data_IF_791174513412
#
_entry.id   IF_791174513412
#
_cell.length_a   1.000
_cell.length_b   1.000
_cell.length_c   1.000
_cell.angle_alpha   90.00
_cell.angle_beta   90.00
_cell.angle_gamma   90.00
#
_symmetry.space_group_name_H-M   'P 1'
#
loop_
_entity.id
_entity.type
_entity.pdbx_description
1 polymer ?
#
# COMPACT_ATOMS: atom_id res chain seq x y z
N UNK A 1 -0.10 -17.83 -12.20
CA UNK A 1 1.14 -18.00 -11.19
C UNK A 1 2.39 -17.25 -11.29
N UNK A 2 3.28 -17.13 -10.34
CA UNK A 2 4.40 -16.36 -9.98
C UNK A 2 5.07 -17.26 -10.76
N UNK A 3 6.72 -17.15 -11.53
CA UNK A 3 7.87 -17.85 -12.27
C UNK A 3 8.74 -17.50 -11.32
N UNK A 4 8.33 -18.10 -9.62
CA UNK A 4 9.50 -17.47 -9.45
C UNK A 4 10.90 -18.34 -9.59
N UNK A 5 10.84 -19.65 -9.91
CA UNK A 5 12.07 -20.34 -10.41
C UNK A 5 12.84 -19.97 -11.88
N UNK A 6 11.77 -19.46 -12.43
CA UNK A 6 12.62 -19.30 -14.11
C UNK A 6 13.99 -18.07 -14.00
N UNK A 7 14.28 -18.10 -14.95
CA UNK A 7 15.20 -16.88 -15.70
C UNK A 7 14.72 -15.30 -15.30
N UNK A 8 15.94 -14.36 -14.86
CA UNK A 8 15.27 -13.17 -14.31
C UNK A 8 14.72 -11.86 -15.54
N UNK A 9 15.47 -12.46 -16.71
CA UNK A 9 15.04 -12.36 -18.00
C UNK A 9 12.66 -12.22 -18.13
N UNK A 10 12.42 -13.41 -18.23
CA UNK A 10 11.26 -14.09 -18.24
C UNK A 10 10.56 -13.81 -17.23
N UNK A 11 10.90 -13.65 -15.60
CA UNK A 11 10.66 -13.01 -14.39
C UNK A 11 9.96 -11.49 -14.78
N UNK A 12 10.60 -10.57 -15.24
CA UNK A 12 10.87 -8.96 -15.65
C UNK A 12 9.40 -8.93 -16.74
N UNK A 13 9.48 -9.99 -17.68
CA UNK A 13 8.53 -10.44 -18.51
C UNK A 13 7.18 -10.50 -18.63
N UNK A 14 7.13 -11.48 -17.87
CA UNK A 14 6.23 -11.90 -17.15
C UNK A 14 5.07 -10.96 -16.21
N UNK A 15 6.48 -9.83 -15.50
CA UNK A 15 5.69 -8.91 -14.17
C UNK A 15 4.91 -7.84 -15.59
N UNK A 16 6.05 -7.30 -16.53
CA UNK A 16 5.61 -6.22 -17.66
C UNK A 16 4.18 -6.68 -18.04
N UNK A 17 3.75 -8.20 -18.43
CA UNK A 17 2.26 -8.73 -18.85
C UNK A 17 1.32 -8.83 -17.71
N UNK A 18 2.03 -9.21 -16.41
CA UNK A 18 1.17 -8.47 -15.07
C UNK A 18 0.52 -7.15 -15.42
N UNK A 19 1.44 -6.35 -15.43
CA UNK A 19 0.98 -4.63 -15.28
C UNK A 19 0.18 -4.22 -16.66
N UNK A 20 0.45 -4.66 -17.60
CA UNK A 20 -0.30 -4.51 -18.70
C UNK A 20 -1.94 -5.35 -18.72
N UNK A 21 -1.89 -6.40 -18.47
CA UNK A 21 -3.45 -7.14 -17.98
C UNK A 21 -3.83 -6.03 -16.87
N UNK A 22 -3.03 -5.72 -15.85
CA UNK A 22 -4.17 -5.13 -15.07
C UNK A 22 -4.28 -4.03 -15.49
N UNK A 23 -3.67 -3.00 -15.87
CA UNK A 23 -4.23 -1.86 -17.05
C UNK A 23 -5.13 -2.24 -17.49
N UNK A 24 -5.80 -3.35 -18.31
CA UNK A 24 -6.68 -3.49 -19.23
C UNK A 24 -8.21 -3.81 -18.39
N UNK A 25 -7.82 -4.75 -17.18
CA UNK A 25 -9.13 -4.70 -16.74
C UNK A 25 -8.75 -3.81 -15.91
N UNK A 26 -8.31 -2.82 -15.72
CA UNK A 26 -9.04 -1.39 -14.72
C UNK A 26 -9.27 -0.53 -15.93
N UNK A 27 -9.04 -0.57 -16.82
CA UNK A 27 -9.80 0.13 -18.08
C UNK A 27 -11.06 -0.16 -18.64
N UNK A 28 -11.36 -1.53 -18.36
CA UNK A 28 -12.48 -2.15 -19.04
C UNK A 28 -13.93 -1.38 -18.40
N UNK A 29 -14.54 -1.44 -19.78
CA UNK A 29 -16.25 -0.73 -19.44
C UNK A 29 -16.71 -1.05 -17.78
N UNK A 30 -16.67 -2.43 -17.77
CA UNK A 30 -17.46 -2.67 -16.21
C UNK A 30 -16.80 -2.43 -14.95
N UNK A 31 -15.55 -2.41 -15.34
CA UNK A 31 -14.63 -2.42 -13.65
C UNK A 31 -14.52 -0.42 -13.88
N UNK A 32 -14.91 0.26 -14.89
CA UNK A 32 -14.97 1.89 -15.42
C UNK A 32 -16.35 1.79 -14.54
N UNK A 33 -17.12 1.20 -14.60
CA UNK A 33 -19.11 1.60 -14.24
C UNK A 33 -18.89 1.29 -12.90
N UNK A 34 -18.42 -0.10 -12.31
CA UNK A 34 -18.20 -0.61 -10.59
C UNK A 34 -17.97 0.58 -9.79
N UNK A 35 -16.39 1.32 -10.56
CA UNK A 35 -16.22 2.23 -9.73
C UNK A 35 -16.61 3.64 -9.51
N UNK A 36 -17.39 3.97 -10.80
CA UNK A 36 -18.62 4.89 -10.69
C UNK A 36 -19.42 4.85 -9.78
N UNK A 37 -20.35 3.83 -10.19
CA UNK A 37 -20.87 3.21 -9.08
C UNK A 37 -20.91 3.31 -7.64
N UNK A 38 -19.70 2.86 -7.35
CA UNK A 38 -19.38 2.77 -6.00
C UNK A 38 -18.93 4.21 -5.36
N UNK A 39 -18.61 4.77 -6.57
CA UNK A 39 -17.97 6.85 -6.31
C UNK A 39 -19.46 7.13 -6.20
N UNK A 40 -20.60 7.07 -6.46
CA UNK A 40 -21.84 7.63 -6.47
C UNK A 40 -22.65 7.11 -5.28
N UNK A 41 -22.35 6.05 -4.73
CA UNK A 41 -23.10 5.68 -3.40
C UNK A 41 -22.20 6.04 -2.21
N UNK A 42 -20.97 6.36 -2.23
CA UNK A 42 -19.71 6.21 -1.31
C UNK A 42 -18.87 7.56 -1.99
N UNK A 43 -19.26 8.99 -1.86
CA UNK A 43 -18.54 9.72 -2.18
C UNK A 43 -17.10 10.20 -1.30
N UNK A 44 -16.90 9.30 0.01
CA UNK A 44 -15.94 10.07 0.36
C UNK A 44 -14.35 8.97 0.15
N UNK A 45 -13.63 10.16 -0.20
CA UNK A 45 -12.26 9.62 -0.65
C UNK A 45 -11.40 8.92 -0.11
N UNK A 46 -10.76 7.78 -0.35
CA UNK A 46 -10.31 6.69 0.73
C UNK A 46 -8.80 6.58 0.55
N UNK A 47 -8.03 7.02 1.52
CA UNK A 47 -6.55 7.23 1.32
C UNK A 47 -6.17 6.45 2.82
N UNK A 48 -4.90 5.54 2.31
CA UNK A 48 -4.73 4.24 3.06
C UNK A 48 -3.20 4.15 3.44
N UNK A 49 -2.98 5.04 4.53
CA UNK A 49 -1.03 5.09 5.12
C UNK A 49 -0.90 3.27 5.27
N UNK A 50 0.25 3.15 4.76
CA UNK A 50 0.04 1.28 5.36
C UNK A 50 1.93 1.22 4.83
N UNK A 51 2.34 -0.03 5.31
CA UNK A 51 3.35 -0.35 5.36
C UNK A 51 3.48 -0.77 4.34
N UNK A 52 5.47 -1.38 3.69
CA UNK A 52 5.10 -2.04 2.07
C UNK A 52 5.68 -3.34 2.04
N UNK A 53 5.00 -4.24 3.03
CA UNK A 53 5.16 -5.45 3.21
C UNK A 53 3.42 -5.84 2.49
N UNK A 54 4.12 -6.85 1.56
CA UNK A 54 2.96 -7.34 0.32
C UNK A 54 1.49 -7.75 0.87
N UNK A 55 1.60 -8.35 2.35
CA UNK A 55 0.54 -8.98 2.72
C UNK A 55 -0.71 -8.02 2.72
N UNK A 56 -0.11 -6.93 3.43
CA UNK A 56 -1.16 -5.38 3.67
C UNK A 56 -1.87 -5.13 2.62
N UNK A 57 -3.01 -5.85 1.51
CA UNK A 57 -4.06 -5.48 0.81
C UNK A 57 -4.90 -5.37 0.92
N UNK A 58 -5.63 -4.09 1.26
CA UNK A 58 -6.56 -3.34 1.76
C UNK A 58 -7.60 -3.81 0.59
N UNK A 59 -7.99 -3.63 -0.75
CA UNK A 59 -8.33 -3.35 -1.79
C UNK A 59 -9.12 -4.59 -1.56
N UNK A 60 -8.13 -5.90 -1.12
CA UNK A 60 -8.56 -7.04 -1.48
C UNK A 60 -9.09 -7.68 -0.32
N UNK A 61 -8.53 -7.57 0.44
CA UNK A 61 -9.00 -7.59 2.08
C UNK A 61 -10.81 -7.30 2.52
N UNK A 62 -10.83 -5.90 1.62
CA UNK A 62 -12.20 -5.30 2.00
C UNK A 62 -13.03 -5.56 0.47
N UNK A 63 -12.56 -6.27 -0.24
CA UNK A 63 -13.25 -6.52 -1.43
C UNK A 63 -14.16 -5.52 -1.98
N UNK A 64 -13.15 -4.33 -1.80
CA UNK A 64 -13.36 -2.93 -2.51
C UNK A 64 -12.63 -2.45 -3.70
N UNK A 65 -14.17 -2.19 -4.61
CA UNK A 65 -12.98 -1.85 -6.36
C UNK A 65 -11.41 -1.53 -6.70
N UNK A 66 -10.67 -1.90 -7.04
CA UNK A 66 -9.67 -1.36 -7.77
C UNK A 66 -9.56 0.22 -7.71
N UNK A 67 -9.09 0.71 -7.76
CA UNK A 67 -8.64 2.27 -7.99
C UNK A 67 -9.69 2.87 -6.92
N UNK A 68 -10.44 2.56 -6.02
CA UNK A 68 -11.30 3.10 -5.34
C UNK A 68 -10.47 3.73 -3.92
N UNK A 69 -9.63 2.92 -3.33
CA UNK A 69 -8.60 3.61 -2.15
C UNK A 69 -6.68 3.68 -3.02
N UNK A 70 -6.76 5.19 -2.54
CA UNK A 70 -5.82 6.06 -2.43
C UNK A 70 -4.54 5.12 -1.75
N UNK A 71 -3.57 4.23 -1.97
CA UNK A 71 -2.53 3.58 -0.67
C UNK A 71 -1.34 5.15 -1.15
N UNK A 72 -0.74 4.87 0.18
CA UNK A 72 0.82 5.36 0.45
C UNK A 72 1.36 4.70 0.95
N UNK A 73 2.64 4.03 0.41
CA UNK A 73 3.37 3.19 1.38
C UNK A 73 4.22 3.46 1.53
N UNK A 74 5.37 2.89 2.90
CA UNK A 74 6.78 3.43 3.44
C UNK A 74 6.94 1.94 4.21
N UNK A 75 8.10 1.75 4.41
CA UNK A 75 8.76 0.91 5.34
C UNK A 75 8.19 0.69 6.54
N UNK A 76 7.79 -0.29 7.43
CA UNK A 76 7.34 -0.51 8.33
C UNK A 76 5.11 0.46 8.36
N UNK A 77 5.04 1.20 7.41
CA UNK A 77 4.19 2.08 7.65
C UNK A 77 4.53 3.76 8.51
N UNK A 78 5.79 3.95 8.32
CA UNK A 78 6.26 5.08 9.63
C UNK A 78 6.06 6.13 7.74
N UNK A 79 5.57 7.21 8.66
CA UNK A 79 5.34 8.30 7.87
C UNK A 79 5.31 9.25 9.05
N UNK A 80 5.62 10.37 8.42
CA UNK A 80 5.86 12.11 9.11
C UNK A 80 5.46 13.24 8.16
N UNK A 81 4.24 13.75 8.31
CA UNK A 81 3.72 14.46 8.25
C UNK A 81 5.07 15.90 7.82
N UNK A 82 5.78 16.72 8.67
CA UNK A 82 6.76 17.31 8.61
C UNK A 82 7.48 17.17 7.44
N UNK A 83 7.97 15.94 7.09
CA UNK A 83 8.91 15.46 5.62
C UNK A 83 8.17 15.82 4.50
N UNK A 84 9.02 17.27 3.97
CA UNK A 84 8.28 18.05 2.60
C UNK A 84 7.64 17.19 1.63
N UNK A 85 8.22 16.07 1.01
CA UNK A 85 7.85 15.78 0.12
C UNK A 85 6.40 14.69 -0.08
N UNK A 86 6.67 14.31 1.19
CA UNK A 86 5.19 13.46 2.00
C UNK A 86 4.04 14.47 2.02
N UNK A 87 4.78 15.25 3.33
CA UNK A 87 3.41 16.15 3.67
C UNK A 87 2.75 17.07 2.17
N UNK A 88 3.54 17.72 1.44
CA UNK A 88 3.28 18.33 0.26
C UNK A 88 2.27 17.73 -0.84
N UNK A 89 2.72 16.22 -1.22
CA UNK A 89 2.12 14.85 -1.67
C UNK A 89 0.61 14.92 -1.26
N UNK A 90 0.17 14.53 0.84
CA UNK A 90 -0.59 14.45 1.04
C UNK A 90 -1.55 15.55 0.91
N UNK A 91 -1.18 16.28 0.90
CA UNK A 91 -1.91 18.13 1.06
C UNK A 91 -2.30 17.97 -0.18
N UNK A 92 -1.62 18.11 -0.99
CA UNK A 92 -2.14 18.30 -2.26
C UNK A 92 -3.04 17.14 -3.00
N UNK A 93 -2.94 15.95 -2.41
CA UNK A 93 -3.98 14.81 -2.78
C UNK A 93 -5.13 15.16 -1.55
N UNK A 94 -5.68 15.60 -0.32
CA UNK A 94 -6.32 15.95 -0.05
C UNK A 94 -6.73 17.26 -0.52
N UNK A 95 -6.37 17.89 -0.24
CA UNK A 95 -6.67 19.83 -1.19
C UNK A 95 -7.74 19.34 -2.24
N UNK A 96 -7.53 18.40 -3.69
CA UNK A 96 -8.25 18.26 -4.44
C UNK A 96 -9.67 17.74 -4.19
N UNK A 97 -9.19 16.90 -2.96
CA UNK A 97 -11.01 15.85 -2.71
C UNK A 97 -11.92 17.16 -1.78
N UNK A 98 -10.68 18.30 -1.39
CA UNK A 98 -11.71 19.14 -0.28
C UNK A 98 -12.20 20.32 -1.55
N UNK A 99 -11.38 20.27 -2.42
CA UNK A 99 -11.93 21.74 -3.09
C UNK A 99 -13.02 21.05 -4.05
N UNK A 100 -13.18 19.56 -4.14
CA UNK A 100 -14.59 18.94 -4.65
C UNK A 100 -15.44 18.78 -4.04
N UNK A 101 -15.65 19.65 -3.26
CA UNK A 101 -16.78 19.66 -1.58
C UNK A 101 -16.38 17.83 -0.98
N UNK A 102 -15.99 17.33 -1.62
CA UNK A 102 -15.76 15.46 -0.90
C UNK A 102 -15.21 15.48 0.37
N UNK A 103 -15.03 14.83 1.19
CA UNK A 103 -14.81 14.27 2.42
C UNK A 103 -13.90 13.28 2.12
N UNK A 104 -12.36 12.94 3.22
CA UNK A 104 -11.41 12.33 3.30
C UNK A 104 -11.69 10.81 4.23
N UNK A 105 -11.13 9.77 4.33
CA UNK A 105 -10.71 9.04 5.05
C UNK A 105 -9.44 8.64 5.13
N UNK A 106 -8.91 9.22 6.03
CA UNK A 106 -7.73 8.42 5.80
C UNK A 106 -7.38 7.48 6.71
N UNK A 107 -6.70 6.22 6.56
CA UNK A 107 -7.10 5.24 7.26
C UNK A 107 -5.64 4.82 7.42
N UNK A 108 -4.72 5.28 8.56
CA UNK A 108 -3.73 4.75 9.10
C UNK A 108 -3.20 3.32 9.80
N UNK A 109 -2.23 2.80 9.00
CA UNK A 109 -2.10 1.37 9.28
C UNK A 109 -0.90 0.70 9.96
N UNK A 110 -1.11 -0.18 10.99
CA UNK A 110 0.15 -1.11 11.61
C UNK A 110 -0.27 -2.09 11.44
N UNK A 111 0.91 -3.40 11.23
CA UNK A 111 0.20 -4.69 10.85
C UNK A 111 0.92 -5.51 11.97
N UNK A 112 0.11 -6.56 12.18
CA UNK A 112 0.77 -7.73 13.50
C UNK A 112 0.54 -9.06 12.99
N UNK A 113 0.43 -10.31 13.29
CA UNK A 113 0.69 -11.32 13.17
C UNK A 113 -0.36 -12.21 14.59
N UNK A 114 -1.31 -12.56 14.68
CA UNK A 114 -2.03 -12.92 16.17
C UNK A 114 -1.30 -14.48 16.38
N UNK A 115 -0.90 -15.47 15.38
CA UNK A 115 -0.12 -16.38 14.90
C UNK A 115 1.22 -16.81 15.93
N UNK A 116 2.04 -15.00 15.06
CA UNK A 116 3.39 -15.23 15.43
C UNK A 116 4.22 -14.07 16.01
N UNK A 117 4.40 -13.51 16.78
CA UNK A 117 5.28 -12.04 16.98
C UNK A 117 5.73 -11.74 15.48
N UNK A 118 7.23 -12.69 15.21
CA UNK A 118 7.91 -12.76 14.03
C UNK A 118 7.64 -12.05 13.06
N UNK A 119 6.18 -12.49 12.17
CA UNK A 119 5.45 -12.70 11.14
C UNK A 119 4.99 -10.84 10.95
N UNK A 120 4.76 -9.93 12.39
CA UNK A 120 4.40 -8.61 12.15
C UNK A 120 5.40 -8.09 11.67
N UNK A 121 5.04 -6.90 11.64
CA UNK A 121 6.00 -5.72 11.10
C UNK A 121 7.67 -5.95 11.24
N UNK A 122 8.33 -6.38 10.30
CA UNK A 122 9.70 -6.21 10.71
C UNK A 122 10.32 -4.55 10.51
N UNK A 123 9.65 -3.36 10.43
CA UNK A 123 9.79 -2.01 10.45
C UNK A 123 9.86 -1.36 11.42
N UNK A 124 8.80 -2.22 12.52
CA UNK A 124 9.11 -2.11 13.79
C UNK A 124 9.85 -3.01 14.85
N UNK A 125 10.80 -4.18 14.32
CA UNK A 125 11.31 -5.12 14.91
C UNK A 125 10.28 -5.80 15.47
N UNK A 126 9.16 -6.01 14.95
CA UNK A 126 7.82 -7.09 15.28
C UNK A 126 7.51 -6.59 16.76
N UNK A 127 7.87 -5.54 16.83
CA UNK A 127 7.05 -4.77 18.55
C UNK A 127 5.85 -4.13 17.54
N UNK A 128 4.69 -4.85 17.81
CA UNK A 128 3.55 -4.30 17.67
C UNK A 128 2.93 -3.23 18.11
N UNK A 129 3.60 -3.05 19.60
CA UNK A 129 2.96 -1.50 20.38
C UNK A 129 3.55 -0.40 19.84
N UNK A 130 5.10 -0.46 19.13
CA UNK A 130 5.61 0.55 18.84
C UNK A 130 4.81 0.82 17.28
N UNK A 131 4.93 0.30 16.53
CA UNK A 131 4.24 0.09 15.26
C UNK A 131 2.28 0.62 15.28
N UNK A 132 1.76 0.71 16.61
CA UNK A 132 0.54 0.75 16.38
C UNK A 132 0.79 2.25 17.42
N UNK A 133 1.67 2.48 18.50
CA UNK A 133 1.91 3.94 19.44
C UNK A 133 2.36 5.03 17.73
N UNK A 134 2.66 4.76 16.84
CA UNK A 134 3.77 5.29 15.94
C UNK A 134 2.04 5.69 14.71
N UNK A 135 1.26 4.89 14.43
CA UNK A 135 0.01 5.33 13.92
C UNK A 135 -0.54 6.37 14.46
N UNK A 136 -1.30 6.33 15.79
CA UNK A 136 -1.46 7.30 16.84
C UNK A 136 -0.61 8.96 16.42
N UNK A 137 1.08 8.66 16.67
CA UNK A 137 1.39 9.94 15.93
C UNK A 137 1.67 10.75 14.52
N UNK A 138 0.90 9.94 13.84
CA UNK A 138 0.55 10.12 12.67
C UNK A 138 -1.18 10.23 12.48
N UNK A 139 -1.63 9.96 13.51
CA UNK A 139 -3.44 10.63 13.49
C UNK A 139 -3.08 11.92 14.27
N UNK A 140 -2.45 12.19 14.97
CA UNK A 140 -2.06 13.66 15.96
C UNK A 140 -1.70 14.69 14.71
N UNK A 141 -0.93 14.32 13.95
CA UNK A 141 0.13 15.28 12.99
C UNK A 141 -1.35 15.53 12.17
N UNK A 142 -2.05 14.54 11.53
CA UNK A 142 -3.02 14.43 10.16
C UNK A 142 -3.97 15.86 11.22
N UNK A 143 -4.34 15.96 12.35
CA UNK A 143 -5.17 16.24 13.21
C UNK A 143 -4.79 17.51 13.28
N UNK A 144 -3.27 18.02 13.27
CA UNK A 144 -3.00 19.21 13.55
C UNK A 144 -2.81 20.30 12.42
N UNK A 145 -2.62 19.14 11.05
CA UNK A 145 -2.62 19.97 9.64
C UNK A 145 -4.07 19.94 8.99
N UNK A 146 -5.10 19.16 9.39
CA UNK A 146 -6.39 18.80 8.83
C UNK A 146 -7.68 19.67 9.91
N UNK A 147 -7.23 19.84 10.79
CA UNK A 147 -8.27 20.09 12.27
C UNK A 147 -8.36 19.25 12.59
N UNK A 148 -8.64 19.03 14.28
CA UNK A 148 -8.54 18.13 15.26
C UNK A 148 -10.14 17.95 15.31
N UNK A 149 -11.47 19.01 14.78
CA UNK A 149 -12.40 18.18 14.74
C UNK A 149 -12.98 17.74 13.53
N UNK A 150 -12.39 17.15 13.17
CA UNK A 150 -12.61 15.57 12.10
C UNK A 150 -13.30 15.69 11.04
N UNK A 151 -14.13 17.19 10.72
CA UNK A 151 -15.35 16.84 10.03
C UNK A 151 -15.19 17.00 7.98
N UNK A 152 -14.15 17.14 7.90
CA UNK A 152 -13.50 17.02 6.65
C UNK A 152 -12.54 16.40 6.18
N UNK A 153 -11.75 15.89 7.01
CA UNK A 153 -10.85 15.00 6.97
C UNK A 153 -10.70 13.61 8.08
N UNK A 154 -10.98 12.69 7.94
CA UNK A 154 -11.23 12.01 9.14
C UNK A 154 -9.80 11.19 9.06
N UNK A 155 -8.37 11.09 10.19
CA UNK A 155 -7.37 9.97 10.41
C UNK A 155 -8.28 8.89 11.23
N UNK A 156 -8.08 7.81 10.18
CA UNK A 156 -8.64 6.86 10.98
C UNK A 156 -7.60 5.41 11.34
N UNK A 157 -7.13 5.40 13.06
CA UNK A 157 -6.07 4.41 13.03
C UNK A 157 -6.90 2.57 12.97
N UNK A 158 -6.42 2.16 12.35
CA UNK A 158 -6.37 0.82 11.92
C UNK A 158 -5.57 -0.37 11.67
N UNK A 159 -5.50 -0.92 12.50
CA UNK A 159 -4.59 -2.32 12.61
C UNK A 159 -5.43 -3.57 11.60
N UNK A 160 -4.07 -3.88 11.06
CA UNK A 160 -4.08 -4.95 10.04
C UNK A 160 -3.60 -6.20 10.23
N UNK A 161 -4.71 -7.07 11.01
CA UNK A 161 -3.62 -8.85 11.39
C UNK A 161 -3.88 -9.31 10.52
N UNK A 162 -2.55 -10.06 10.04
CA UNK A 162 -1.96 -10.51 8.53
C UNK A 162 -2.43 -11.95 8.46
N UNK A 163 -2.65 -12.56 9.55
CA UNK A 163 -3.22 -14.10 9.70
C UNK A 163 -4.30 -14.17 9.22
N UNK A 164 -5.52 -13.56 9.33
CA UNK A 164 -7.10 -13.82 8.93
C UNK A 164 -7.13 -12.58 7.76
N UNK A 165 -6.41 -11.80 7.73
CA UNK A 165 -6.39 -10.30 6.56
C UNK A 165 -7.23 -9.41 7.69
N UNK A 166 -7.59 -9.34 8.76
CA UNK A 166 -8.57 -8.48 9.58
C UNK A 166 -8.16 -7.48 9.90
N UNK A 167 -9.26 -6.61 9.71
CA UNK A 167 -8.94 -5.13 10.38
C UNK A 167 -9.79 -4.83 11.82
N UNK A 168 -8.68 -3.74 12.57
CA UNK A 168 -9.17 -3.73 13.73
C UNK A 168 -9.26 -2.24 13.88
N UNK A 169 -10.25 -1.71 14.04
CA UNK A 169 -10.81 0.35 13.60
C UNK A 169 -10.69 0.14 15.26
N UNK A 170 -9.67 1.17 15.64
CA UNK A 170 -9.28 2.29 16.76
C UNK A 170 -10.29 3.02 17.16
N UNK A 171 -10.77 3.40 18.17
CA UNK A 171 -12.34 4.32 18.28
C UNK A 171 -11.93 5.49 19.66
N UNK A 172 -12.66 6.22 20.18
CA UNK A 172 -12.03 6.95 21.39
C UNK A 172 -12.12 6.01 22.58
N UNK A 173 -11.48 6.46 23.09
CA UNK A 173 -11.37 6.18 24.70
C UNK A 173 -10.60 4.69 24.39
N UNK A 174 -9.67 4.14 23.68
CA UNK A 174 -8.92 3.48 23.58
C UNK A 174 -9.99 2.09 23.21
N UNK A 175 -11.33 2.06 22.74
CA UNK A 175 -12.06 0.81 22.37
C UNK A 175 -11.55 0.51 21.11
N UNK A 176 -12.15 -0.99 20.66
CA UNK A 176 -11.06 -1.15 19.53
C UNK A 176 -12.18 -2.35 18.91
N UNK A 177 -12.61 -2.44 17.66
CA UNK A 177 -13.65 -3.61 16.71
C UNK A 177 -12.76 -3.72 16.11
N UNK A 178 -12.50 -5.68 16.52
CA UNK A 178 -11.92 -6.02 15.27
C UNK A 178 -12.88 -6.66 14.86
N UNK A 179 -12.62 -6.88 13.31
CA UNK A 179 -13.26 -7.38 12.49
C UNK A 179 -13.34 -9.19 12.38
N UNK A 180 -12.07 -9.70 12.70
CA UNK A 180 -12.07 -11.38 13.24
C UNK A 180 -12.97 -11.64 14.43
N UNK A 181 -13.77 -11.25 15.06
CA UNK A 181 -14.81 -11.56 16.39
C UNK A 181 -15.81 -11.64 15.88
N UNK A 182 -16.63 -10.78 14.85
CA UNK A 182 -17.64 -10.69 13.52
C UNK A 182 -18.33 -11.62 13.09
N UNK A 183 -19.51 -11.88 13.04
CA UNK A 183 -20.25 -12.95 12.21
C UNK A 183 -20.86 -12.50 11.61
N UNK A 184 -21.82 -12.75 10.69
CA UNK A 184 -22.98 -12.90 10.07
C UNK A 184 -24.34 -11.88 10.00
N UNK A 185 -24.19 -12.21 12.01
CA UNK A 185 -25.23 -12.18 12.72
C UNK A 185 -25.12 -10.61 13.44
N UNK A 186 -24.48 -10.60 13.45
CA UNK A 186 -23.79 -8.84 14.13
C UNK A 186 -23.83 -7.65 13.26
N UNK A 187 -23.54 -7.89 11.81
CA UNK A 187 -24.02 -6.79 10.53
C UNK A 187 -25.40 -6.14 11.00
N UNK A 188 -26.32 -6.47 11.70
CA UNK A 188 -27.40 -5.48 11.63
C UNK A 188 -26.99 -4.15 12.78
N UNK A 189 -26.46 -4.85 13.76
CA UNK A 189 -25.60 -3.96 14.81
C UNK A 189 -24.70 -3.31 14.63
N UNK A 190 -23.69 -3.31 13.47
CA UNK A 190 -22.39 -3.03 13.28
C UNK A 190 -22.77 -1.55 12.93
N UNK A 191 -23.84 -1.02 12.36
CA UNK A 191 -23.72 0.92 11.92
C UNK A 191 -23.82 1.50 13.65
N UNK A 192 -24.47 0.71 14.67
CA UNK A 192 -24.30 1.58 16.20
C UNK A 192 -22.89 1.09 16.77
N UNK A 193 -22.82 0.06 16.52
CA UNK A 193 -21.27 -0.06 17.13
C UNK A 193 -20.03 1.05 16.34
N UNK A 194 -20.20 1.17 15.53
CA UNK A 194 -19.66 2.07 14.52
C UNK A 194 -19.71 3.77 15.41
N UNK A 195 -21.21 3.85 15.36
CA UNK A 195 -21.55 5.04 16.12
C UNK A 195 -21.08 5.74 17.54
N UNK A 196 -21.11 4.32 18.27
CA UNK A 196 -20.79 4.24 19.68
C UNK A 196 -18.84 4.57 19.73
N UNK A 197 -18.18 3.41 18.49
CA UNK A 197 -16.83 3.55 18.35
C UNK A 197 -16.31 4.66 18.28
N UNK A 198 -16.64 5.72 16.96
CA UNK A 198 -16.09 6.84 16.18
C UNK A 198 -17.42 7.86 16.68
N UNK A 199 -17.79 8.65 17.73
CA UNK A 199 -19.06 9.47 17.74
C UNK A 199 -18.69 10.89 17.31
N UNK A 200 -17.32 11.01 16.83
CA UNK A 200 -16.63 12.37 15.77
C UNK A 200 -16.87 11.88 14.73
N UNK A 201 -16.81 10.58 14.14
CA UNK A 201 -16.82 10.38 13.04
C UNK A 201 -18.51 10.91 12.09
N UNK A 202 -17.51 11.93 11.03
CA UNK A 202 -19.16 12.76 10.22
C UNK A 202 -20.02 11.41 9.47
N UNK A 203 -21.38 11.43 9.58
CA UNK A 203 -22.17 10.64 8.98
C UNK A 203 -21.64 10.18 7.80
N UNK A 204 -21.57 10.68 6.69
CA UNK A 204 -20.92 10.15 5.33
C UNK A 204 -19.55 9.29 5.24
N UNK A 205 -18.71 9.74 6.08
CA UNK A 205 -17.71 8.88 6.78
C UNK A 205 -17.76 7.78 6.58
N UNK A 206 -18.98 8.00 8.03
CA UNK A 206 -19.09 5.89 8.58
C UNK A 206 -20.11 5.37 8.17
N UNK A 207 -20.80 5.76 7.10
CA UNK A 207 -21.55 5.21 6.21
C UNK A 207 -20.72 4.81 5.08
N UNK A 208 -19.85 5.50 4.46
CA UNK A 208 -18.86 5.16 3.52
C UNK A 208 -17.42 3.99 3.85
N UNK A 209 -17.35 4.36 5.16
CA UNK A 209 -16.82 2.95 5.79
C UNK A 209 -17.33 2.01 6.23
N UNK A 210 -18.73 1.62 6.35
CA UNK A 210 -19.33 0.38 6.25
C UNK A 210 -18.81 -0.67 5.06
N UNK A 211 -19.29 -0.17 3.91
CA UNK A 211 -18.93 -1.50 2.91
C UNK A 211 -17.63 -1.89 2.85
N UNK A 212 -16.38 -1.27 3.31
CA UNK A 212 -15.18 -1.65 3.72
C UNK A 212 -15.31 -2.43 4.61
N UNK A 213 -15.74 -2.48 5.66
CA UNK A 213 -15.74 -3.48 6.84
C UNK A 213 -16.69 -4.67 6.17
N UNK A 214 -18.19 -4.80 5.95
CA UNK A 214 -18.41 -5.68 5.27
C UNK A 214 -17.58 -6.44 4.15
N UNK A 215 -17.06 -5.96 3.46
CA UNK A 215 -16.53 -6.57 2.97
C UNK A 215 -14.57 -7.06 3.55
N UNK A 216 -14.46 -6.60 4.39
CA UNK A 216 -13.69 -7.45 5.31
C UNK A 216 -14.18 -8.61 6.33
N UNK A 217 -15.51 -8.41 7.12
CA UNK A 217 -15.94 -9.66 7.54
C UNK A 217 -16.50 -10.84 6.09
N UNK A 218 -16.83 -10.54 5.40
CA UNK A 218 -16.95 -11.91 3.75
C UNK A 218 -15.13 -12.33 3.54
N UNK A 219 -14.61 -11.38 3.36
CA UNK A 219 -13.15 -11.79 2.68
C UNK A 219 -12.84 -12.85 4.19
N UNK A 220 -12.80 -12.08 5.78
CA UNK A 220 -12.32 -13.05 7.09
C UNK A 220 -12.85 -14.76 6.30
N UNK A 221 -14.17 -14.67 6.54
CA UNK A 221 -15.01 -16.05 6.08
C UNK A 221 -14.31 -16.91 5.01
N UNK A 222 -14.42 -16.38 4.16
CA UNK A 222 -13.65 -16.65 3.04
C UNK A 222 -11.94 -17.94 3.41
N UNK A 223 -10.98 -16.69 3.95
CA UNK A 223 -9.86 -17.33 4.31
C UNK A 223 -10.18 -18.28 5.66
N UNK A 224 -11.14 -18.41 6.41
CA UNK A 224 -11.02 -19.35 7.81
C UNK A 224 -11.69 -20.50 6.64
N UNK A 225 -11.98 -20.55 5.79
CA UNK A 225 -12.74 -21.88 4.63
C UNK A 225 -11.28 -22.37 4.28
N UNK A 226 -10.12 -21.43 3.69
CA UNK A 226 -8.99 -21.79 2.86
C UNK A 226 -8.24 -22.62 4.02
N UNK A 227 -7.85 -23.84 3.90
CA UNK A 227 -6.27 -23.95 4.34
C UNK A 227 -4.63 -22.56 3.97
N UNK A 228 -4.58 -22.07 4.63
CA UNK A 228 -3.99 -20.80 4.26
C UNK A 228 -2.14 -21.39 5.20
N UNK A 229 -1.23 -21.66 4.10
CA UNK A 229 -0.03 -21.97 4.58
C UNK A 229 0.46 -20.09 5.55
N UNK A 230 0.47 -19.85 6.16
CA UNK A 230 0.57 -18.58 7.69
C UNK A 230 2.23 -18.47 7.26
N UNK A 231 3.08 -19.20 6.88
CA UNK A 231 4.32 -19.50 6.95
C UNK A 231 4.67 -18.76 5.37
N UNK A 232 4.60 -17.94 5.04
CA UNK A 232 4.62 -17.63 4.04
C UNK A 232 6.14 -17.11 3.58
N UNK A 233 6.85 -17.98 3.14
CA UNK A 233 8.34 -17.80 2.90
C UNK A 233 8.89 -16.62 1.82
N UNK A 234 9.21 -15.62 2.66
CA UNK A 234 9.47 -14.58 1.89
C UNK A 234 10.34 -14.87 0.79
N UNK A 235 9.68 -14.48 -0.50
CA UNK A 235 10.32 -14.83 -1.90
C UNK A 235 10.52 -13.28 -2.89
N UNK A 236 10.90 -12.39 -2.11
CA UNK A 236 10.63 -10.99 -2.93
C UNK A 236 12.02 -10.91 -3.73
N UNK A 237 11.84 -10.87 -4.73
CA UNK A 237 13.27 -10.68 -5.71
C UNK A 237 13.36 -9.22 -6.64
N UNK A 238 12.44 -8.23 -6.48
CA UNK A 238 12.47 -7.38 -6.84
C UNK A 238 12.42 -5.93 -5.99
N UNK A 239 13.19 -4.80 -5.81
CA UNK A 239 12.81 -3.52 -5.40
C UNK A 239 12.48 -2.42 -6.31
N UNK A 240 10.89 -2.26 -5.39
CA UNK A 240 10.03 -0.99 -6.52
C UNK A 240 10.30 0.60 -5.79
N UNK A 241 10.61 1.29 -6.25
CA UNK A 241 10.94 2.88 -5.54
C UNK A 241 10.04 3.63 -6.44
N UNK A 242 9.53 4.37 -5.63
CA UNK A 242 8.20 5.25 -5.98
C UNK A 242 6.93 5.24 -5.81
N UNK A 243 6.44 5.34 -6.69
CA UNK A 243 4.48 5.29 -6.51
C UNK A 243 3.93 4.85 -7.81
N UNK A 244 2.63 4.11 -7.59
CA UNK A 244 2.13 3.60 -8.23
C UNK A 244 2.04 2.13 -8.87
N UNK A 245 2.88 1.55 -7.58
CA UNK A 245 2.45 0.35 -8.09
C UNK A 245 1.17 -0.32 -7.33
N UNK A 246 -0.30 -0.06 -7.62
CA UNK A 246 -1.28 -0.55 -7.38
C UNK A 246 -1.65 -1.64 -8.42
N UNK A 247 -1.02 -1.86 -9.03
CA UNK A 247 -0.97 -3.56 -10.04
C UNK A 247 -0.05 -4.53 -9.22
N UNK A 248 0.94 -3.92 -8.46
CA UNK A 248 1.16 -4.94 -8.07
C UNK A 248 0.95 -5.85 -6.51
N UNK A 249 -0.19 -5.77 -6.58
CA UNK A 249 -0.52 -6.72 -5.40
C UNK A 249 -0.54 -8.04 -4.53
N UNK A 250 0.73 -8.74 -5.18
CA UNK A 250 0.82 -10.26 -4.92
C UNK A 250 1.66 -10.41 -3.77
N UNK A 251 1.72 -11.15 -2.93
CA UNK A 251 2.54 -11.13 -2.10
C UNK A 251 4.03 -11.85 -2.06
N UNK A 252 5.13 -11.47 -1.93
CA UNK A 252 6.06 -12.22 -1.66
C UNK A 252 7.08 -11.84 -3.37
N UNK A 253 6.46 -10.66 -4.04
CA UNK A 253 6.82 -10.75 -4.99
C UNK A 253 8.13 -9.50 -5.11
N UNK A 254 7.76 -8.29 -4.17
CA UNK A 254 8.24 -7.24 -4.49
C UNK A 254 8.20 -6.31 -3.07
N UNK A 255 9.31 -5.62 -2.45
CA UNK A 255 9.91 -4.46 -1.70
C UNK A 255 9.48 -2.97 -2.22
N UNK A 256 8.58 -2.63 -2.28
CA UNK A 256 7.69 -1.83 -2.07
C UNK A 256 8.12 -0.57 -1.55
N UNK A 257 9.00 0.40 -2.03
CA UNK A 257 9.33 1.88 -1.06
C UNK A 257 9.07 3.03 -1.75
N UNK A 258 8.15 3.57 -0.94
CA UNK A 258 7.90 4.95 -1.92
C UNK A 258 8.71 6.40 -1.03
N UNK A 259 8.67 7.28 -1.76
CA UNK A 259 9.55 8.50 -1.91
C UNK A 259 9.31 9.07 -0.15
N UNK A 260 8.94 8.31 0.71
CA UNK A 260 8.27 9.33 2.04
C UNK A 260 9.15 9.63 3.12
N UNK A 261 10.65 8.97 2.97
CA UNK A 261 11.42 8.86 4.04
C UNK A 261 12.34 9.86 3.88
N UNK A 262 13.03 11.19 4.88
CA UNK A 262 13.86 12.10 4.96
C UNK A 262 15.15 10.95 4.40
N UNK A 263 15.92 9.71 5.06
CA UNK A 263 16.69 8.97 4.12
C UNK A 263 15.77 7.63 3.42
N UNK A 264 15.95 7.97 2.33
CA UNK A 264 15.46 6.78 1.77
C UNK A 264 16.41 5.66 1.27
N UNK A 265 17.72 5.73 1.47
CA UNK A 265 18.89 4.53 1.16
C UNK A 265 18.58 3.66 2.15
N UNK A 266 18.09 4.22 3.45
CA UNK A 266 18.02 2.80 4.74
C UNK A 266 16.81 1.78 3.90
N UNK A 267 15.71 2.17 3.77
CA UNK A 267 15.32 1.00 2.96
C UNK A 267 15.56 0.55 1.98
N UNK A 268 15.88 1.12 1.34
CA UNK A 268 16.36 0.49 -0.01
C UNK A 268 17.96 -0.52 0.54
N UNK A 269 18.78 -0.31 1.22
CA UNK A 269 19.94 -0.90 1.78
C UNK A 269 18.87 -2.36 2.40
N UNK A 270 17.97 -1.80 3.37
CA UNK A 270 17.04 -3.34 4.25
C UNK A 270 16.95 -3.80 3.20
N UNK A 271 15.94 -3.21 1.68
CA UNK A 271 15.47 -4.12 0.90
C UNK A 271 16.18 -4.39 0.32
N UNK A 272 17.92 -4.53 -0.23
CA UNK A 272 18.95 -5.20 -0.75
C UNK A 272 19.00 -6.47 0.05
N UNK A 273 19.19 -6.10 1.30
CA UNK A 273 19.65 -6.87 2.79
C UNK A 273 18.77 -8.19 2.36
N UNK A 274 17.27 -7.76 2.23
CA UNK A 274 15.80 -8.88 1.96
C UNK A 274 16.51 -10.06 0.75
N UNK A 275 16.72 -9.82 -0.34
CA UNK A 275 16.92 -10.09 -1.74
C UNK A 275 18.17 -10.78 -1.64
N UNK A 276 19.66 -10.24 -0.71
CA UNK A 276 21.09 -10.92 -0.53
C UNK A 276 20.81 -12.03 0.08
N UNK A 277 19.72 -12.24 0.98
CA UNK A 277 19.25 -13.31 2.19
C UNK A 277 18.37 -14.23 1.89
N UNK A 278 17.51 -13.99 0.75
CA UNK A 278 16.49 -14.57 -0.09
C UNK A 278 17.44 -15.72 -0.76
N UNK A 279 18.47 -15.24 -1.58
CA UNK A 279 19.55 -15.86 -2.83
C UNK A 279 19.99 -16.80 -2.18
N UNK A 280 20.66 -16.47 -0.88
CA UNK A 280 22.00 -17.18 -0.24
C UNK A 280 20.61 -18.21 0.61
N UNK A 281 19.55 -18.40 0.81
CA UNK A 281 18.84 -19.49 1.35
C UNK A 281 18.38 -20.16 0.09
N UNK A 282 18.28 -20.05 -0.98
CA UNK A 282 18.35 -20.40 -2.05
C UNK A 282 16.46 -20.60 -2.39
N UNK A 283 16.08 -19.37 -1.81
CA UNK A 283 14.30 -19.00 -1.86
C UNK A 283 14.33 -18.63 -3.49
N UNK A 284 15.10 -17.83 -3.43
CA UNK A 284 14.72 -17.28 -5.48
C UNK A 284 16.30 -17.37 -5.84
N UNK A 285 16.26 -17.78 -7.34
CA UNK A 285 17.45 -17.85 -8.25
C UNK A 285 18.58 -16.93 -8.20
N UNK A 286 19.99 -17.50 -8.18
CA UNK A 286 21.29 -16.10 -8.16
C UNK A 286 21.22 -15.59 -9.32
N UNK A 287 20.47 -15.99 -10.03
CA UNK A 287 20.56 -15.35 -11.41
C UNK A 287 20.10 -14.05 -11.74
N UNK A 288 19.68 -13.35 -10.47
CA UNK A 288 19.48 -11.86 -10.66
C UNK A 288 18.80 -11.11 -9.40
N UNK A 289 18.11 -10.33 -9.55
CA UNK A 289 16.94 -9.03 -9.12
C UNK A 289 16.83 -7.98 -9.73
N UNK A 290 15.37 -7.21 -9.42
CA UNK A 290 15.26 -6.43 -10.32
C UNK A 290 14.98 -5.02 -9.53
N UNK A 291 15.40 -3.78 -9.83
CA UNK A 291 15.51 -2.68 -9.75
C UNK A 291 14.47 -1.88 -10.47
N UNK A 292 12.97 -1.76 -10.13
CA UNK A 292 12.05 -0.60 -10.85
C UNK A 292 11.76 0.09 -9.85
N UNK A 293 11.61 1.58 -10.93
CA UNK A 293 11.35 2.72 -10.68
C UNK A 293 10.12 2.75 -11.27
N UNK A 294 8.61 3.49 -10.47
CA UNK A 294 7.58 4.40 -11.33
C UNK A 294 7.23 5.54 -10.66
N UNK A 295 6.78 6.61 -11.35
CA UNK A 295 6.20 7.96 -10.94
C UNK A 295 5.07 7.70 -11.79
N UNK A 296 3.92 8.15 -11.09
CA UNK A 296 2.16 8.19 -11.61
C UNK A 296 2.75 9.57 -11.93
N UNK A 297 1.64 9.74 -13.27
CA UNK A 297 1.07 11.22 -13.97
C UNK A 297 -0.48 10.75 -13.95
N UNK A 298 -0.64 12.49 -13.87
CA UNK A 298 -2.49 12.50 -14.21
C UNK A 298 -2.54 13.11 -15.70
N UNK A 299 -1.60 13.94 -15.80
CA UNK A 299 -1.31 14.89 -17.40
C UNK A 299 -0.39 14.77 -18.05
N UNK A 300 -0.75 15.24 -19.66
CA UNK A 300 0.52 15.09 -20.66
C UNK A 300 1.10 15.72 -20.45
N UNK A 301 2.19 15.82 -20.88
CA UNK A 301 3.02 17.50 -21.45
C UNK A 301 4.03 17.25 -19.85
N UNK A 302 3.51 18.75 -19.20
CA UNK A 302 4.48 18.57 -17.84
C UNK A 302 4.90 18.24 -17.04
N UNK A 303 3.76 17.16 -16.73
CA UNK A 303 3.46 16.56 -15.30
C UNK A 303 4.06 14.98 -15.69
N UNK A 304 4.07 14.48 -16.98
CA UNK A 304 4.56 13.20 -17.43
C UNK A 304 5.65 13.56 -17.84
N UNK A 305 6.65 14.67 -18.00
CA UNK A 305 8.34 15.08 -18.09
C UNK A 305 8.37 15.17 -16.62
N UNK A 306 7.99 15.32 -15.62
CA UNK A 306 8.22 15.57 -14.48
C UNK A 306 8.34 14.18 -13.94
N UNK A 307 7.59 13.58 -14.34
CA UNK A 307 7.35 11.81 -13.68
C UNK A 307 8.30 11.04 -14.18
N UNK A 308 9.06 11.25 -15.15
CA UNK A 308 10.19 10.50 -16.10
C UNK A 308 11.00 10.92 -15.58
N UNK A 309 11.79 12.34 -15.44
CA UNK A 309 12.54 12.80 -14.32
C UNK A 309 12.47 12.01 -13.08
N UNK A 310 11.61 12.33 -11.98
CA UNK A 310 12.24 11.70 -10.96
C UNK A 310 11.74 9.94 -11.20
N UNK A 311 11.48 9.42 -12.03
CA UNK A 311 11.73 8.04 -11.83
C UNK A 311 12.99 7.45 -12.78
N UNK A 312 13.78 8.40 -13.37
CA UNK A 312 14.71 8.18 -13.96
C UNK A 312 16.00 8.13 -12.44
N UNK A 313 15.94 9.78 -11.47
CA UNK A 313 16.27 9.86 -10.38
C UNK A 313 16.51 8.60 -9.44
N UNK A 314 14.93 8.14 -9.16
CA UNK A 314 14.92 7.04 -7.89
C UNK A 314 15.79 6.17 -8.82
N UNK A 315 15.39 5.33 -10.04
CA UNK A 315 16.30 3.76 -10.62
C UNK A 315 17.68 4.24 -10.15
N UNK A 316 18.44 5.42 -10.62
CA UNK A 316 19.73 5.36 -10.38
C UNK A 316 20.00 5.50 -9.08
N UNK A 317 19.33 6.05 -8.46
CA UNK A 317 19.90 6.61 -7.05
C UNK A 317 19.86 4.83 -6.08
N UNK A 318 18.78 4.48 -6.28
CA UNK A 318 18.55 3.05 -5.71
C UNK A 318 19.63 2.12 -6.55
N UNK A 319 20.04 2.01 -7.48
CA UNK A 319 21.08 1.34 -7.76
C UNK A 319 21.99 1.80 -7.14
N UNK A 320 22.85 2.89 -7.08
CA UNK A 320 23.98 3.39 -6.64
C UNK A 320 23.98 3.21 -5.61
N UNK A 321 22.63 2.91 -3.93
CA UNK A 321 23.00 2.65 -2.87
C UNK A 321 23.37 0.89 -3.13
N UNK A 322 22.93 0.65 -3.91
CA UNK A 322 23.33 -1.49 -4.06
C UNK A 322 24.56 -1.40 -4.30
N UNK A 323 24.84 -0.69 -5.21
CA UNK A 323 26.16 -0.69 -5.79
C UNK A 323 27.37 -0.44 -4.80
N UNK A 324 27.02 0.95 -3.96
CA UNK A 324 28.09 0.94 -2.37
C UNK A 324 28.17 0.08 -1.40
N UNK A 325 26.73 -0.41 -1.09
CA UNK A 325 27.30 -1.02 0.01
C UNK A 325 26.40 -3.20 -0.20
N UNK A 326 26.57 -3.61 -1.59
CA UNK A 326 26.40 -4.99 -1.89
C UNK A 326 26.86 -5.01 -3.12
N UNK A 327 28.81 -5.04 -2.69
CA UNK A 327 29.29 -5.68 -4.08
C UNK A 327 29.05 -6.88 -4.60
N UNK A 328 28.57 -7.61 -3.54
CA UNK A 328 27.98 -9.34 -4.29
C UNK A 328 27.07 -9.08 -5.08
N UNK A 329 26.00 -7.73 -4.75
CA UNK A 329 24.54 -7.81 -5.54
C UNK A 329 24.53 -7.02 -6.76
N UNK A 330 25.71 -6.06 -6.70
CA UNK A 330 25.62 -4.92 -7.86
C UNK A 330 25.87 -5.49 -9.21
N UNK A 331 26.39 -7.05 -9.01
CA UNK A 331 26.39 -7.48 -11.11
C UNK A 331 25.26 -8.38 -11.12
N UNK A 332 24.48 -8.72 -9.75
CA UNK A 332 23.06 -9.61 -10.34
C UNK A 332 22.04 -8.39 -10.75
N UNK A 333 22.33 -6.86 -10.53
CA UNK A 333 21.10 -5.91 -10.54
C UNK A 333 20.82 -5.43 -12.29
N UNK A 334 19.39 -5.94 -12.32
CA UNK A 334 18.49 -5.31 -13.57
C UNK A 334 17.92 -4.27 -13.17
N UNK A 335 17.79 -3.13 -14.09
CA UNK A 335 17.69 -1.93 -13.55
C UNK A 335 16.46 -1.43 -14.83
N UNK A 336 15.20 -1.48 -14.05
CA UNK A 336 14.00 -0.45 -15.07
C UNK A 336 13.42 0.83 -14.45
N UNK A 337 12.78 1.26 -15.62
CA UNK A 337 12.50 2.73 -15.29
C UNK A 337 11.22 2.95 -15.88
N UNK A 338 10.29 3.00 -14.91
CA UNK A 338 8.55 3.40 -15.77
C UNK A 338 7.97 4.59 -15.60
N UNK A 339 7.12 5.11 -15.91
CA UNK A 339 5.65 6.24 -15.58
C UNK A 339 4.42 5.25 -15.76
N UNK A 340 3.99 5.84 -14.86
CA UNK A 340 1.81 5.17 -14.73
C UNK A 340 1.08 6.15 -15.31
N UNK A 341 0.31 6.46 -15.99
CA UNK A 341 -0.65 7.41 -16.21
C UNK A 341 -1.78 7.06 -15.28
N UNK A 342 -2.14 7.70 -14.25
CA UNK A 342 -3.20 7.92 -13.40
C UNK A 342 -4.41 7.49 -13.52
N UNK A 343 -5.13 7.24 -14.91
CA UNK A 343 -6.11 7.90 -15.06
C UNK A 343 -6.22 6.32 -15.78
N UNK A 344 -5.42 5.78 -17.03
CA UNK A 344 -5.77 4.14 -17.45
C UNK A 344 -4.66 3.15 -16.07
N UNK A 345 -3.88 3.18 -15.65
CA UNK A 345 -3.27 2.28 -14.65
C UNK A 345 -2.32 2.03 -16.04
N UNK A 346 -2.19 2.69 -17.00
CA UNK A 346 -1.29 2.11 -18.10
C UNK A 346 0.56 2.56 -17.50
N UNK A 347 1.28 1.43 -17.11
CA UNK A 347 3.12 1.28 -16.79
C UNK A 347 3.49 1.55 -18.31
N UNK A 348 4.19 2.45 -18.94
CA UNK A 348 5.04 2.87 -19.70
C UNK A 348 5.79 2.43 -19.16
N UNK A 349 7.26 1.67 -19.97
CA UNK A 349 8.90 1.56 -19.84
C UNK A 349 9.28 2.80 -20.66
N UNK A 350 10.50 3.27 -19.55
CA UNK A 350 11.29 4.27 -20.50
C UNK A 350 12.49 3.69 -21.07
N UNK A 351 12.75 3.83 -22.26
CA UNK A 351 13.59 4.08 -23.26
C UNK A 351 14.98 4.47 -22.62
N UNK A 352 16.07 4.08 -23.10
CA UNK A 352 17.79 5.01 -23.69
C UNK A 352 17.29 6.50 -24.25
N UNK A 353 16.86 7.28 -23.56
CA UNK A 353 16.96 8.80 -24.24
C UNK A 353 15.67 9.61 -23.26
N UNK A 354 14.88 8.85 -22.40
CA UNK A 354 13.43 10.09 -21.95
C UNK A 354 14.10 10.19 -21.16
#
# INVERSE_FOLDING_TARGET
MVPHRSPITERIDWLFGLAQRHAQEYASPEAWLARQRHLANHPTAIVVMKCMDGRINIPVATQTPKGIIQPFRNLGGIFNLGWPHLGETLTAALEKVVRSGRQALVVITYHHSKGDERRGCAGFNFRTADARAHTFEIQREMSAVFGAAHGTVYPLVCGFETDEDALVVHGANGETLNMADLSEADVPGLPQRLLHLLPDMPTQIRHDLLPLLLGNLRHIAQIRQTVRTLDIEHREWMICVGRGFDWLHLPNLALIIGPYSPDLADPIRKAAGIIRANMRAGRIPDDGFLILSSVPYEDIGVDRARAVLKSNFMADFAADVVRKEFEDLAPLMTVRKTVLNWNSRAVEPLTQGD
#
